data_IF_090204103841
#
_entry.id   IF_090204103841
#
_cell.length_a   1.000
_cell.length_b   1.000
_cell.length_c   1.000
_cell.angle_alpha   90.00
_cell.angle_beta   90.00
_cell.angle_gamma   90.00
#
_symmetry.space_group_name_H-M   'P 1'
#
loop_
_entity.id
_entity.type
_entity.pdbx_description
1 polymer ?
#
# COMPACT_ATOMS: atom_id res chain seq x y z
N UNK A 1 9.06 -8.24 -6.82
CA UNK A 1 8.36 -7.13 -6.42
C UNK A 1 6.80 -6.37 -7.22
N UNK A 2 5.77 -6.77 -6.63
CA UNK A 2 4.56 -6.18 -7.30
C UNK A 2 3.73 -5.02 -6.48
N UNK A 3 3.50 -4.41 -7.79
CA UNK A 3 2.84 -3.11 -7.08
C UNK A 3 1.52 -2.65 -7.88
N UNK A 4 0.97 -3.17 -6.84
CA UNK A 4 -1.03 -2.41 -7.27
C UNK A 4 -1.44 -1.12 -7.01
N UNK A 5 -2.10 -0.74 -8.00
CA UNK A 5 -2.77 0.56 -7.51
C UNK A 5 -4.24 0.52 -8.41
N UNK A 6 -5.25 0.89 -7.77
CA UNK A 6 -6.23 1.49 -8.07
C UNK A 6 -6.53 2.45 -9.18
N UNK A 7 -7.19 2.16 -10.27
CA UNK A 7 -8.28 2.34 -11.57
C UNK A 7 -9.20 2.51 -11.09
N UNK A 8 -9.63 3.80 -10.63
CA UNK A 8 -11.42 4.01 -9.87
C UNK A 8 -11.10 5.16 -11.31
N UNK A 9 -12.72 5.42 -11.70
CA UNK A 9 -12.66 5.81 -12.65
C UNK A 9 -13.00 7.29 -12.93
N UNK A 10 -11.31 8.00 -13.21
CA UNK A 10 -11.45 9.28 -13.56
C UNK A 10 -9.82 9.89 -13.35
N UNK A 11 -9.14 9.26 -12.93
CA UNK A 11 -7.78 9.39 -13.74
C UNK A 11 -7.39 8.49 -14.80
N UNK A 12 -6.84 9.33 -15.49
CA UNK A 12 -6.40 9.07 -17.05
C UNK A 12 -4.92 8.36 -16.28
N UNK A 13 -4.99 6.88 -16.79
CA UNK A 13 -3.84 6.08 -17.00
C UNK A 13 -2.91 7.07 -17.47
N UNK A 14 -1.76 7.77 -17.43
CA UNK A 14 -1.28 8.56 -17.54
C UNK A 14 0.35 7.50 -17.78
N UNK A 15 -0.22 6.49 -18.75
CA UNK A 15 0.74 5.09 -19.17
C UNK A 15 2.08 5.80 -19.30
N UNK A 16 2.51 4.79 -18.23
CA UNK A 16 4.18 5.63 -18.04
C UNK A 16 4.74 5.07 -19.36
N UNK A 17 4.96 6.37 -20.35
CA UNK A 17 5.60 6.18 -21.41
C UNK A 17 6.73 6.21 -21.64
N UNK A 18 6.94 4.49 -21.70
CA UNK A 18 8.69 4.36 -22.06
C UNK A 18 9.61 5.25 -22.36
N UNK A 19 9.98 5.32 -21.24
CA UNK A 19 11.47 5.70 -21.17
C UNK A 19 11.98 5.43 -20.11
N UNK A 20 11.51 4.27 -19.09
CA UNK A 20 12.47 4.09 -18.05
C UNK A 20 13.26 2.70 -18.17
N UNK A 21 14.16 2.92 -18.88
CA UNK A 21 15.37 1.56 -19.19
C UNK A 21 16.19 1.67 -18.22
N UNK A 22 15.63 1.50 -16.66
CA UNK A 22 16.38 0.99 -15.53
C UNK A 22 16.03 -0.25 -15.03
N UNK A 23 17.44 -1.32 -15.22
CA UNK A 23 17.25 -2.30 -14.61
C UNK A 23 16.19 -2.88 -13.30
N UNK A 24 16.52 -2.02 -12.51
CA UNK A 24 15.42 -2.19 -11.24
C UNK A 24 14.18 -2.24 -11.91
N UNK A 25 13.60 -1.76 -12.57
CA UNK A 25 12.16 -1.68 -13.09
C UNK A 25 11.84 -3.33 -13.25
N UNK A 26 12.69 -3.78 -14.32
CA UNK A 26 12.49 -5.09 -14.68
C UNK A 26 11.80 -5.97 -13.34
N UNK A 27 12.20 -5.74 -12.23
CA UNK A 27 11.55 -6.75 -11.04
C UNK A 27 10.81 -6.14 -10.45
N UNK A 28 9.86 -5.02 -10.80
CA UNK A 28 8.85 -4.84 -10.36
C UNK A 28 7.38 -5.20 -11.29
N UNK A 29 6.66 -6.04 -11.38
CA UNK A 29 5.32 -6.23 -11.85
C UNK A 29 4.13 -5.39 -11.49
N UNK A 30 3.93 -4.53 -12.25
CA UNK A 30 2.86 -3.32 -12.12
C UNK A 30 1.81 -3.90 -12.48
N UNK A 31 0.64 -4.28 -11.55
CA UNK A 31 -1.35 -4.27 -11.73
C UNK A 31 -1.61 -3.17 -11.53
N UNK A 32 -2.56 -3.31 -12.37
CA UNK A 32 -3.76 -2.22 -12.68
C UNK A 32 -5.32 -3.05 -12.00
N UNK A 33 -6.07 -2.68 -11.09
CA UNK A 33 -6.92 -3.46 -10.40
C UNK A 33 -8.23 -2.36 -10.25
N UNK A 34 -9.34 -2.67 -10.68
CA UNK A 34 -10.26 -2.29 -10.54
C UNK A 34 -10.94 -1.24 -9.71
N UNK A 35 -11.14 -2.44 -8.75
CA UNK A 35 -11.84 -2.19 -7.37
C UNK A 35 -11.78 -3.47 -6.16
N UNK A 36 -12.20 -3.35 -5.22
CA UNK A 36 -11.96 -4.36 -3.99
C UNK A 36 -11.54 -5.61 -4.24
N UNK A 37 -13.08 -5.58 -5.32
CA UNK A 37 -13.49 -7.35 -5.18
C UNK A 37 -11.61 -7.74 -6.77
N UNK A 38 -11.40 -6.69 -7.41
CA UNK A 38 -9.94 -7.51 -7.99
C UNK A 38 -9.03 -7.34 -7.11
N UNK A 39 -8.68 -6.90 -6.33
CA UNK A 39 -7.61 -6.78 -5.13
C UNK A 39 -7.89 -8.16 -4.51
N UNK A 40 -8.95 -8.22 -4.17
CA UNK A 40 -9.38 -9.66 -3.18
C UNK A 40 -9.44 -10.81 -4.54
N UNK A 41 -9.62 -11.20 -5.68
CA UNK A 41 -9.31 -11.80 -6.42
C UNK A 41 -7.87 -12.07 -7.03
N UNK A 42 -7.21 -10.94 -6.67
CA UNK A 42 -5.91 -11.22 -6.67
C UNK A 42 -4.78 -12.23 -5.62
N UNK A 43 -5.32 -11.88 -4.09
CA UNK A 43 -5.09 -12.05 -3.12
C UNK A 43 -5.39 -13.26 -2.70
N UNK A 44 -6.88 -13.98 -3.53
CA UNK A 44 -6.82 -15.26 -3.63
C UNK A 44 -6.64 -16.18 -4.31
N UNK A 45 -5.80 -15.36 -5.64
CA UNK A 45 -4.64 -16.12 -6.47
C UNK A 45 -3.22 -16.33 -5.98
N UNK A 46 -3.06 -15.53 -5.18
CA UNK A 46 -1.32 -15.46 -4.60
C UNK A 46 -1.30 -16.84 -4.09
N UNK A 47 -2.25 -17.16 -3.34
CA UNK A 47 -1.77 -18.77 -2.62
C UNK A 47 -1.33 -19.74 -4.11
N UNK A 48 -1.47 -19.61 -4.92
CA UNK A 48 -1.31 -20.32 -6.33
C UNK A 48 -0.23 -19.97 -6.78
N UNK A 49 0.45 -18.59 -6.38
CA UNK A 49 1.87 -17.82 -7.28
C UNK A 49 2.83 -18.96 -6.66
N UNK A 50 3.66 -18.87 -8.05
CA UNK A 50 5.55 -19.80 -8.05
C UNK A 50 6.06 -19.10 -8.98
N UNK A 51 7.22 -18.38 -8.22
CA UNK A 51 7.77 -17.98 -7.45
C UNK A 51 6.75 -17.35 -6.77
N UNK A 52 6.62 -16.78 -5.10
CA UNK A 52 6.29 -16.17 -4.77
C UNK A 52 6.96 -15.19 -4.59
N UNK A 53 6.37 -13.81 -4.54
CA UNK A 53 7.06 -12.30 -5.06
C UNK A 53 7.92 -11.90 -3.85
N UNK A 54 8.90 -11.20 -3.22
CA UNK A 54 9.14 -10.78 -2.37
C UNK A 54 8.65 -9.51 -1.89
N UNK A 55 7.89 -9.01 -2.54
CA UNK A 55 7.02 -8.02 -1.75
C UNK A 55 5.48 -7.68 -2.57
N UNK A 56 4.36 -6.92 -1.74
CA UNK A 56 3.84 -6.79 -2.73
C UNK A 56 3.32 -4.88 -2.20
N UNK A 57 3.16 -4.35 -3.13
CA UNK A 57 3.05 -2.74 -2.56
C UNK A 57 1.35 -3.06 -3.23
N UNK A 58 0.58 -1.87 -2.40
CA UNK A 58 -0.85 -1.66 -2.39
C UNK A 58 -0.67 -0.39 -2.05
N UNK A 59 -0.57 0.42 -3.47
CA UNK A 59 -0.98 2.06 -3.62
C UNK A 59 -1.95 2.47 -3.55
N UNK A 60 -2.97 3.77 -3.05
CA UNK A 60 -3.83 4.19 -2.73
C UNK A 60 -4.83 3.15 -2.37
N UNK A 61 -4.52 2.86 -0.89
CA UNK A 61 -5.66 1.22 -0.86
C UNK A 61 -6.93 1.82 -0.32
N UNK A 62 -7.43 3.08 0.20
CA UNK A 62 -8.34 3.69 0.33
C UNK A 62 -9.23 4.19 -1.03
N UNK A 63 -8.76 3.96 -2.24
CA UNK A 63 -9.23 4.33 -3.36
C UNK A 63 -10.16 3.42 -4.21
N UNK A 64 -9.78 1.97 -3.14
CA UNK A 64 -10.65 0.44 -3.89
C UNK A 64 -11.51 0.60 -3.76
N UNK A 65 -12.13 1.51 -2.69
CA UNK A 65 -13.44 1.27 -2.28
C UNK A 65 -14.26 2.73 -2.11
N UNK A 66 -14.03 3.52 -3.08
CA UNK A 66 -14.27 4.37 -3.33
C UNK A 66 -15.99 4.75 -3.43
N UNK A 67 -16.22 3.49 -3.98
CA UNK A 67 -17.45 3.34 -4.50
C UNK A 67 -19.02 2.88 -3.64
N UNK A 68 -17.79 2.26 -2.28
CA UNK A 68 -18.75 2.05 -1.85
C UNK A 68 -19.34 2.71 -0.88
N UNK A 69 -19.06 4.39 -0.88
CA UNK A 69 -19.21 5.85 0.37
C UNK A 69 -20.18 6.57 -0.73
N UNK A 70 -20.52 6.01 -2.02
CA UNK A 70 -21.80 6.68 -2.72
C UNK A 70 -22.97 5.76 -2.85
N UNK A 71 -22.73 4.18 -2.64
CA UNK A 71 -24.18 3.11 -2.91
C UNK A 71 -24.85 3.32 -1.47
N UNK A 72 -24.61 3.89 -0.25
CA UNK A 72 -25.53 4.41 0.78
C UNK A 72 -26.66 5.24 0.94
N UNK A 73 -27.31 5.20 -0.59
CA UNK A 73 -28.64 5.98 -0.62
C UNK A 73 -29.48 5.43 -1.07
N UNK A 74 -29.29 3.83 -0.72
CA UNK A 74 -30.29 3.05 -0.64
C UNK A 74 -30.50 1.54 -0.86
N UNK A 75 -28.64 0.90 -1.02
CA UNK A 75 -28.95 -0.39 -0.85
C UNK A 75 -28.20 -1.64 0.84
N UNK A 76 -27.90 -2.93 -0.13
CA UNK A 76 -27.90 -3.37 1.33
C UNK A 76 -25.77 -4.15 0.96
N UNK A 77 -25.43 -2.38 0.77
CA UNK A 77 -24.02 -2.31 0.94
C UNK A 77 -23.60 -2.75 2.44
N UNK A 78 -22.45 -3.75 2.57
CA UNK A 78 -21.72 -3.61 3.59
C UNK A 78 -21.07 -1.89 3.57
N UNK A 79 -20.77 -2.13 5.39
CA UNK A 79 -20.15 -0.13 5.33
C UNK A 79 -18.62 -0.41 4.86
N UNK A 80 -18.47 0.60 4.28
CA UNK A 80 -16.95 0.63 3.62
C UNK A 80 -15.72 0.18 4.78
N UNK A 81 -15.66 0.51 6.35
CA UNK A 81 -15.52 0.12 6.59
C UNK A 81 -14.97 -1.78 6.78
N UNK A 82 -16.24 -2.28 6.50
CA UNK A 82 -15.85 -3.64 6.80
C UNK A 82 -15.23 -4.39 5.47
N UNK A 83 -15.71 -4.03 4.18
CA UNK A 83 -14.84 -4.09 2.82
C UNK A 83 -13.07 -4.29 3.22
N UNK A 84 -12.91 -2.78 3.74
CA UNK A 84 -11.31 -3.11 3.77
C UNK A 84 -10.62 -3.50 4.83
N UNK A 85 -11.63 -3.90 5.98
CA UNK A 85 -11.02 -4.68 6.44
C UNK A 85 -11.20 -6.61 6.40
N UNK A 86 -11.87 -7.06 5.09
CA UNK A 86 -12.02 -7.94 4.45
C UNK A 86 -11.10 -8.36 3.42
N UNK A 87 -10.29 -7.15 2.96
CA UNK A 87 -9.45 -6.86 1.52
C UNK A 87 -8.32 -7.03 2.84
N UNK A 88 -7.96 -6.18 3.84
CA UNK A 88 -6.73 -6.49 4.62
C UNK A 88 -6.81 -7.76 5.58
N UNK A 89 -7.42 -8.53 5.55
CA UNK A 89 -7.78 -9.92 5.95
C UNK A 89 -7.13 -10.71 5.09
N UNK A 90 -7.52 -10.70 4.02
CA UNK A 90 -6.87 -11.30 2.83
C UNK A 90 -5.60 -11.47 2.98
N UNK A 91 -5.13 -10.53 2.42
CA UNK A 91 -3.96 -9.52 2.66
C UNK A 91 -3.24 -10.07 3.08
N UNK A 92 -3.17 -9.89 4.39
CA UNK A 92 -2.38 -10.93 5.47
C UNK A 92 -2.34 -12.01 5.66
N UNK A 93 -3.51 -13.03 5.52
CA UNK A 93 -4.09 -14.51 4.72
C UNK A 93 -2.96 -15.24 4.53
N UNK A 94 -2.59 -14.24 2.64
CA UNK A 94 -1.84 -14.34 1.78
C UNK A 94 -0.50 -14.26 2.09
N UNK A 95 0.19 -13.32 2.80
CA UNK A 95 1.16 -13.22 3.80
C UNK A 95 1.57 -14.25 4.77
N UNK A 96 0.85 -14.60 5.16
CA UNK A 96 0.92 -15.92 6.28
C UNK A 96 1.15 -17.14 5.13
N UNK A 97 0.62 -17.11 4.31
CA UNK A 97 0.73 -18.27 3.48
C UNK A 97 2.36 -18.05 2.66
N UNK A 98 2.71 -17.21 2.22
CA UNK A 98 3.77 -16.76 2.04
C UNK A 98 5.28 -17.06 2.99
N UNK A 99 4.94 -16.29 4.44
CA UNK A 99 6.10 -17.09 5.38
C UNK A 99 6.20 -17.93 5.74
N UNK A 100 5.06 -19.21 5.40
CA UNK A 100 5.47 -20.81 5.40
C UNK A 100 5.46 -21.32 4.42
N UNK A 101 5.46 -21.17 2.99
CA UNK A 101 5.73 -21.50 1.93
C UNK A 101 7.59 -21.36 1.55
N UNK A 102 8.21 -20.11 2.35
CA UNK A 102 9.34 -19.64 2.29
C UNK A 102 9.67 -19.72 3.42
N UNK A 103 10.22 -20.68 4.43
CA UNK A 103 10.74 -20.43 5.60
C UNK A 103 12.05 -19.74 5.90
N UNK A 104 12.97 -19.65 4.77
CA UNK A 104 14.10 -19.09 4.31
C UNK A 104 13.81 -17.08 4.95
N UNK A 105 14.69 -16.23 4.41
CA UNK A 105 14.96 -15.45 5.17
C UNK A 105 13.87 -13.86 4.48
N UNK A 106 13.55 -14.25 3.11
CA UNK A 106 13.31 -13.62 2.42
C UNK A 106 11.20 -14.10 1.88
N UNK A 107 10.21 -14.16 3.14
CA UNK A 107 8.71 -13.91 3.54
C UNK A 107 8.91 -12.80 2.35
N UNK A 108 7.56 -13.01 1.78
CA UNK A 108 6.79 -11.67 1.60
C UNK A 108 6.50 -10.68 2.44
N UNK A 109 6.92 -9.19 2.04
CA UNK A 109 6.67 -7.86 2.83
C UNK A 109 5.32 -7.51 1.58
N UNK A 110 4.15 -7.21 2.76
CA UNK A 110 3.38 -6.29 2.26
C UNK A 110 3.39 -4.45 2.82
N UNK A 111 2.79 -3.86 1.94
CA UNK A 111 3.56 -2.48 2.23
C UNK A 111 2.27 -1.57 1.53
N UNK A 112 1.48 -1.07 2.44
CA UNK A 112 0.51 -0.40 1.82
C UNK A 112 0.41 1.09 2.13
N UNK A 113 -0.12 2.13 0.99
CA UNK A 113 -0.01 3.59 1.04
C UNK A 113 -1.40 4.01 0.94
N UNK A 114 -1.83 5.42 1.45
CA UNK A 114 -2.75 6.11 1.40
C UNK A 114 -2.29 7.58 1.19
N UNK A 115 -3.50 8.21 0.82
CA UNK A 115 -2.91 9.85 0.98
C UNK A 115 -3.27 10.36 2.99
N UNK A 116 -3.18 11.44 3.18
CA UNK A 116 -3.28 11.53 4.62
C UNK A 116 -4.28 12.22 5.14
N UNK A 117 -5.07 12.69 3.79
CA UNK A 117 -6.37 13.45 4.26
C UNK A 117 -7.55 12.04 4.48
N UNK A 118 -7.42 11.04 3.22
CA UNK A 118 -8.39 9.86 3.96
C UNK A 118 -7.89 9.03 4.61
N UNK A 119 -6.34 8.69 4.75
CA UNK A 119 -5.94 8.01 5.59
C UNK A 119 -6.07 7.79 7.09
N UNK A 120 -6.32 9.36 7.48
CA UNK A 120 -6.68 9.95 8.59
C UNK A 120 -7.72 9.24 9.25
N UNK A 121 -8.54 8.83 8.44
CA UNK A 121 -10.36 8.67 9.37
C UNK A 121 -10.18 6.78 9.19
N UNK A 122 -9.56 5.99 8.22
CA UNK A 122 -9.03 5.42 8.54
C UNK A 122 -8.16 4.46 9.30
N UNK A 123 -7.16 5.15 9.62
CA UNK A 123 -6.19 5.12 10.56
C UNK A 123 -6.17 4.36 11.92
N UNK A 124 -6.81 4.37 12.49
CA UNK A 124 -7.48 3.09 13.23
C UNK A 124 -7.71 1.63 13.01
N UNK A 125 -7.87 1.56 11.60
CA UNK A 125 -8.22 0.23 10.48
C UNK A 125 -6.50 -0.34 10.67
N UNK A 126 -5.60 0.90 9.82
CA UNK A 126 -4.22 0.55 9.96
C UNK A 126 -3.38 0.13 11.04
N UNK A 127 -3.62 0.96 12.33
CA UNK A 127 -3.33 0.32 13.97
C UNK A 127 -3.34 -0.89 13.99
N UNK A 128 -4.50 -1.23 13.75
CA UNK A 128 -5.11 -2.21 14.38
C UNK A 128 -4.45 -3.86 13.62
N UNK A 129 -4.28 -3.66 12.48
CA UNK A 129 -4.17 -4.35 11.12
C UNK A 129 -2.02 -4.52 10.66
N UNK A 130 -2.04 -3.77 10.48
CA UNK A 130 -0.54 -3.86 10.03
C UNK A 130 0.67 -3.37 11.74
N UNK A 131 1.67 -4.55 11.51
CA UNK A 131 2.38 -4.25 12.65
C UNK A 131 3.03 -3.12 12.82
N UNK A 132 3.05 -2.15 11.65
CA UNK A 132 3.97 -0.75 11.71
C UNK A 132 2.92 -0.24 10.53
N UNK A 133 2.98 1.43 11.18
CA UNK A 133 2.20 2.19 10.18
C UNK A 133 3.07 3.48 10.62
N UNK A 134 3.55 3.80 9.12
CA UNK A 134 4.34 5.46 9.31
C UNK A 134 3.36 6.53 8.65
N UNK A 135 3.81 7.75 8.92
CA UNK A 135 3.25 8.58 8.33
C UNK A 135 4.47 9.46 7.94
N UNK A 136 4.44 10.01 6.65
CA UNK A 136 5.11 10.97 6.30
C UNK A 136 4.44 12.21 5.89
N UNK A 137 5.51 13.07 6.53
CA UNK A 137 4.75 14.80 6.99
C UNK A 137 5.60 15.51 5.95
N UNK A 138 5.01 16.39 4.92
CA UNK A 138 5.75 16.95 4.80
C UNK A 138 5.56 17.89 5.48
N UNK A 139 7.67 19.01 5.10
CA UNK A 139 7.74 20.21 5.87
C UNK A 139 7.42 21.33 4.83
N UNK A 140 8.09 21.61 3.96
CA UNK A 140 8.20 22.38 2.90
C UNK A 140 8.32 21.84 1.55
N UNK A 141 9.03 22.41 0.71
CA UNK A 141 8.55 22.31 -0.53
C UNK A 141 9.55 20.99 -1.49
N UNK A 142 10.43 20.76 -0.59
CA UNK A 142 11.60 19.64 -0.24
C UNK A 142 11.57 18.48 0.25
N UNK A 143 11.40 19.15 1.85
CA UNK A 143 11.62 18.02 2.79
C UNK A 143 10.45 17.23 3.54
N UNK A 144 10.57 16.20 4.15
CA UNK A 144 9.67 15.46 4.46
C UNK A 144 10.31 14.31 5.49
N UNK A 145 9.28 14.42 6.77
CA UNK A 145 9.65 13.40 8.02
C UNK A 145 8.98 12.29 7.58
N UNK A 146 9.65 10.89 8.13
CA UNK A 146 9.23 9.61 8.27
C UNK A 146 9.02 9.76 9.79
N UNK A 147 7.82 9.51 10.41
CA UNK A 147 7.93 8.91 11.44
C UNK A 147 7.03 7.34 11.91
N UNK A 148 7.50 6.57 13.13
CA UNK A 148 6.45 5.46 13.37
C UNK A 148 5.10 6.17 14.19
N UNK A 149 3.83 5.55 13.59
CA UNK A 149 3.00 5.52 14.40
C UNK A 149 2.57 4.74 15.52
N UNK A 150 2.31 5.02 16.50
CA UNK A 150 2.46 3.59 17.90
C UNK A 150 3.51 4.05 18.94
N UNK A 151 4.10 4.78 18.91
CA UNK A 151 5.44 4.64 20.09
C UNK A 151 5.64 6.12 20.53
N UNK A 152 5.58 6.22 21.84
CA UNK A 152 5.77 7.22 22.47
C UNK A 152 7.51 7.35 22.08
N UNK A 153 8.28 7.84 22.05
CA UNK A 153 9.67 8.44 21.62
C UNK A 153 10.15 7.72 20.23
N UNK A 154 9.21 7.16 19.52
CA UNK A 154 9.33 6.95 18.17
C UNK A 154 10.51 7.19 17.36
N UNK A 155 11.38 6.81 17.11
CA UNK A 155 11.93 7.38 15.75
C UNK A 155 11.63 7.67 14.87
N UNK A 156 12.38 8.97 13.79
CA UNK A 156 11.81 9.45 13.14
C UNK A 156 12.98 9.58 12.11
N UNK A 157 12.55 9.67 10.80
CA UNK A 157 13.88 9.99 9.42
C UNK A 157 13.66 11.09 8.89
N UNK A 158 14.49 12.21 8.56
CA UNK A 158 14.28 13.32 7.90
C UNK A 158 14.99 13.03 6.47
N UNK A 159 14.29 13.64 5.59
CA UNK A 159 14.60 13.41 4.04
C UNK A 159 14.14 14.79 3.00
N UNK A 160 15.09 15.22 1.92
CA UNK A 160 15.29 16.00 1.36
C UNK A 160 15.15 15.40 -0.53
N UNK A 161 14.27 15.84 -0.95
CA UNK A 161 14.38 15.64 -2.41
C UNK A 161 13.73 16.86 -2.81
N UNK A 162 14.93 17.15 -3.56
CA UNK A 162 15.32 18.29 -4.72
C UNK A 162 15.22 18.23 -6.26
N UNK A 163 14.22 17.16 -6.59
CA UNK A 163 14.24 16.83 -8.03
C UNK A 163 14.96 15.59 -8.67
N UNK A 164 15.88 15.18 -7.61
CA UNK A 164 16.90 14.10 -7.45
C UNK A 164 16.74 13.21 -6.63
N UNK A 165 17.70 12.08 -6.47
CA UNK A 165 17.50 10.99 -5.66
C UNK A 165 17.15 11.51 -3.74
N UNK A 166 16.26 10.90 -3.75
CA UNK A 166 15.74 11.31 -2.37
C UNK A 166 16.92 10.73 -1.18
N UNK A 167 17.53 11.99 -0.43
CA UNK A 167 18.30 11.98 1.05
C UNK A 167 18.25 12.14 1.87
N UNK A 168 18.47 10.87 2.69
CA UNK A 168 18.21 10.85 4.32
C UNK A 168 19.60 12.16 4.45
N UNK A 169 18.87 13.39 5.59
CA UNK A 169 19.51 14.34 6.19
C UNK A 169 19.57 13.64 8.09
N UNK A 170 18.51 12.88 8.17
CA UNK A 170 18.69 12.12 9.92
C UNK A 170 17.97 11.52 10.10
N UNK A 171 18.69 10.70 10.72
CA UNK A 171 17.84 9.58 11.49
C UNK A 171 17.66 9.44 13.15
N UNK A 172 17.03 9.27 13.73
CA UNK A 172 16.55 9.25 15.05
C UNK A 172 15.97 8.00 15.56
N UNK A 173 16.79 7.00 16.05
CA UNK A 173 16.27 5.33 16.22
C UNK A 173 15.34 5.35 17.71
#
# INVERSE_FOLDING_TARGET
>A
MVWIRCFSRGHLAHSIKQDLDTQHLRRISFKYVSDDEDLDKYFAAFHLANPLPQAVIIDSFSEFFEDWIYEDDGGDGQPLEVAMVDSLALCLNAMEHASKESPSEQACKLVISDLSDEAASYMYIYKKYLSRVFVIKRVDSSKFFLSEECKENAGYARYTFNGGPVQLDELVV
#
